data_IF_981855513416
#
_entry.id   IF_981855513416
#
_cell.length_a   1.000
_cell.length_b   1.000
_cell.length_c   1.000
_cell.angle_alpha   90.00
_cell.angle_beta   90.00
_cell.angle_gamma   90.00
#
_symmetry.space_group_name_H-M   'P 1'
#
loop_
_entity.id
_entity.type
_entity.pdbx_description
1 polymer ?
#
# COMPACT_ATOMS: atom_id res chain seq x y z
N UNK A 1 6.59 -5.11 -12.79
CA UNK A 1 5.64 -4.97 -12.06
C UNK A 1 4.39 -5.15 -12.44
N UNK A 2 3.15 -5.80 -11.50
CA UNK A 2 1.86 -6.17 -11.73
C UNK A 2 0.86 -5.69 -10.91
N UNK A 3 0.15 -5.53 -10.89
CA UNK A 3 -0.81 -5.04 -9.94
C UNK A 3 -2.11 -6.03 -10.20
N UNK A 4 -2.17 -6.74 -8.64
CA UNK A 4 -3.81 -7.50 -8.98
C UNK A 4 -4.68 -7.34 -7.74
N UNK A 5 -5.32 -7.33 -7.79
CA UNK A 5 -6.75 -7.57 -6.98
C UNK A 5 -7.01 -8.70 -6.31
N UNK A 6 -7.23 -9.04 -4.78
CA UNK A 6 -7.10 -10.09 -3.94
C UNK A 6 -8.52 -9.97 -3.66
N UNK A 7 -9.02 -8.87 -2.55
CA UNK A 7 -10.45 -8.90 -2.07
C UNK A 7 -10.92 -7.37 -2.56
N UNK A 8 -11.68 -6.89 -2.02
CA UNK A 8 -12.27 -5.65 -1.94
C UNK A 8 -11.64 -4.90 -1.13
N UNK A 9 -11.10 -4.16 -1.66
CA UNK A 9 -9.93 -3.10 -0.83
C UNK A 9 -8.75 -3.27 -0.70
N UNK A 10 -8.27 -4.79 -0.91
CA UNK A 10 -6.99 -5.29 -0.80
C UNK A 10 -6.39 -6.14 -2.26
N UNK A 11 -5.04 -5.67 -2.47
CA UNK A 11 -4.49 -5.55 -3.59
C UNK A 11 -3.40 -6.62 -3.10
N UNK A 12 -2.57 -6.83 -4.01
CA UNK A 12 -0.96 -6.96 -4.33
C UNK A 12 -0.37 -6.59 -5.59
N UNK A 13 0.86 -6.26 -5.11
CA UNK A 13 1.75 -5.68 -6.39
C UNK A 13 2.79 -6.66 -6.40
N UNK A 14 2.82 -7.33 -7.53
CA UNK A 14 4.08 -8.20 -8.14
C UNK A 14 5.16 -7.57 -8.29
N UNK A 15 6.47 -7.82 -7.48
CA UNK A 15 8.26 -7.52 -8.14
C UNK A 15 8.30 -8.28 -8.33
N UNK A 16 10.12 -7.99 -8.72
CA UNK A 16 10.89 -8.70 -9.14
C UNK A 16 11.49 -9.12 -7.84
N UNK A 17 11.32 -8.61 -6.75
CA UNK A 17 11.90 -8.54 -5.52
C UNK A 17 10.97 -9.46 -4.48
N UNK A 18 9.63 -9.35 -4.74
CA UNK A 18 8.52 -9.79 -4.06
C UNK A 18 7.15 -9.39 -4.19
N UNK A 19 6.15 -9.52 -3.54
CA UNK A 19 4.86 -9.21 -3.28
C UNK A 19 4.78 -8.10 -2.31
N UNK A 20 4.38 -7.43 -2.44
CA UNK A 20 3.40 -6.35 -1.31
C UNK A 20 2.37 -6.32 -1.12
N UNK A 21 1.95 -6.15 -0.29
CA UNK A 21 0.36 -6.43 0.58
C UNK A 21 -0.09 -4.76 0.23
N UNK A 22 -1.16 -4.63 -0.39
CA UNK A 22 -1.72 -3.26 -0.35
C UNK A 22 -3.19 -2.84 0.08
N UNK A 23 -3.43 -2.64 1.33
CA UNK A 23 -4.97 -2.56 1.90
C UNK A 23 -5.44 -0.88 1.80
N UNK A 24 -6.70 -1.18 1.77
CA UNK A 24 -7.59 0.04 2.20
C UNK A 24 -7.82 0.22 3.11
N UNK A 25 -7.59 0.54 4.12
CA UNK A 25 -8.33 1.06 6.04
C UNK A 25 -8.83 1.79 6.31
N UNK A 26 -9.72 2.07 5.30
CA UNK A 26 -10.62 3.47 5.51
C UNK A 26 -10.53 3.80 7.45
N UNK A 27 -10.37 5.07 7.94
CA UNK A 27 -10.15 5.33 9.45
C UNK A 27 -11.88 5.55 9.42
N UNK A 28 -12.35 4.65 10.37
CA UNK A 28 -13.85 4.41 11.04
C UNK A 28 -14.19 5.70 11.54
N UNK A 29 -13.44 6.28 11.87
CA UNK A 29 -13.97 7.50 12.54
C UNK A 29 -12.84 9.22 12.48
N UNK A 30 -12.96 10.07 11.59
CA UNK A 30 -11.87 10.95 11.41
C UNK A 30 -12.06 11.38 12.96
N UNK A 31 -13.03 11.99 13.74
CA UNK A 31 -12.94 12.95 14.78
C UNK A 31 -12.68 12.18 15.87
N UNK A 32 -12.33 10.73 15.89
CA UNK A 32 -11.45 10.17 17.20
C UNK A 32 -10.17 10.17 16.75
N UNK A 33 -9.93 10.18 15.69
CA UNK A 33 -8.23 9.73 15.19
C UNK A 33 -7.49 10.89 14.86
N UNK A 34 -8.31 11.87 14.33
CA UNK A 34 -7.53 13.42 14.08
C UNK A 34 -6.85 13.58 12.79
N UNK A 35 -7.56 12.10 12.00
CA UNK A 35 -7.36 11.84 10.35
C UNK A 35 -7.92 12.52 10.18
N UNK A 36 -7.76 12.73 8.46
CA UNK A 36 -8.72 13.23 7.51
C UNK A 36 -9.38 12.44 6.94
N UNK A 37 -11.26 12.07 7.08
CA UNK A 37 -12.04 11.14 6.59
C UNK A 37 -11.49 11.35 4.68
N UNK A 38 -11.23 9.98 4.65
CA UNK A 38 -10.82 9.13 3.57
C UNK A 38 -10.09 8.07 3.28
N UNK A 39 -10.07 6.93 2.35
CA UNK A 39 -9.00 5.63 1.42
C UNK A 39 -7.70 5.96 2.53
N UNK A 40 -7.39 5.11 2.70
CA UNK A 40 -6.27 4.72 3.54
C UNK A 40 -5.44 3.42 3.11
N UNK A 41 -4.23 3.96 2.14
CA UNK A 41 -3.67 2.52 1.56
C UNK A 41 -2.42 2.39 2.07
N UNK A 42 -2.23 1.19 3.10
CA UNK A 42 -1.62 0.84 3.78
C UNK A 42 -0.70 -0.24 2.75
N UNK A 43 0.36 0.04 3.07
CA UNK A 43 1.38 -0.86 2.39
C UNK A 43 2.40 -1.64 3.03
N UNK A 44 2.40 -2.84 2.62
CA UNK A 44 3.17 -4.02 3.54
C UNK A 44 4.46 -4.33 2.41
N UNK A 45 5.63 -4.56 2.93
CA UNK A 45 6.59 -4.85 2.13
C UNK A 45 6.72 -6.44 2.29
N UNK A 46 7.62 -7.08 1.25
CA UNK A 46 7.71 -8.55 1.38
C UNK A 46 8.34 -9.35 2.09
N UNK A 47 7.86 -10.07 2.79
CA UNK A 47 8.15 -10.67 3.83
C UNK A 47 7.54 -10.12 5.32
N UNK A 48 7.11 -8.67 5.11
CA UNK A 48 6.45 -8.18 6.48
C UNK A 48 5.20 -8.67 6.29
N UNK A 49 5.08 -8.66 8.05
CA UNK A 49 3.34 -9.07 8.78
C UNK A 49 2.69 -7.66 8.64
N UNK A 50 3.16 -6.40 8.97
CA UNK A 50 2.56 -5.17 9.68
C UNK A 50 2.85 -3.86 8.37
N UNK A 51 2.25 -3.33 8.28
CA UNK A 51 2.35 -2.14 6.84
C UNK A 51 3.56 -1.14 7.60
N UNK A 52 4.38 -1.22 6.41
CA UNK A 52 5.41 -0.08 6.43
C UNK A 52 5.04 1.34 6.39
N UNK A 53 3.91 1.87 5.43
CA UNK A 53 3.84 2.86 4.81
C UNK A 53 2.62 3.40 4.74
N UNK A 54 1.72 4.30 4.69
CA UNK A 54 0.32 4.91 4.42
C UNK A 54 0.49 6.07 3.25
N UNK A 55 -0.48 6.00 2.52
CA UNK A 55 -1.12 6.87 1.17
C UNK A 55 -2.17 7.30 1.11
N UNK A 56 -2.48 8.31 0.64
CA UNK A 56 -4.01 8.69 1.14
C UNK A 56 -4.63 7.38 -0.49
N UNK A 57 -4.00 7.54 -1.21
CA UNK A 57 -4.48 7.10 -2.70
C UNK A 57 -3.59 5.60 -3.10
N UNK A 58 -4.64 4.87 -3.87
CA UNK A 58 -3.95 3.36 -4.10
C UNK A 58 -2.65 3.72 -5.33
N UNK A 59 -2.58 4.97 -6.18
CA UNK A 59 -2.35 5.16 -7.07
C UNK A 59 -0.45 5.72 -6.23
N UNK A 60 -0.56 6.70 -5.16
CA UNK A 60 0.46 6.73 -5.01
C UNK A 60 1.21 5.64 -3.65
N UNK A 61 0.17 4.85 -3.20
CA UNK A 61 1.40 3.55 -2.62
C UNK A 61 2.03 2.59 -3.68
N UNK A 62 0.89 2.82 -4.88
CA UNK A 62 1.84 1.90 -6.39
C UNK A 62 2.95 2.60 -6.61
N UNK A 63 2.80 4.00 -6.81
CA UNK A 63 3.98 4.91 -7.02
C UNK A 63 5.53 4.38 -6.23
N UNK A 64 5.02 4.49 -5.11
CA UNK A 64 5.85 4.36 -4.22
C UNK A 64 6.60 2.68 -4.52
N UNK A 65 6.09 2.13 -4.57
CA UNK A 65 6.26 0.84 -4.67
C UNK A 65 7.65 0.77 -5.95
N UNK A 66 7.07 1.26 -6.61
CA UNK A 66 7.74 1.46 -7.92
C UNK A 66 9.30 1.91 -8.01
N UNK A 67 8.67 3.36 -7.04
CA UNK A 67 10.05 3.53 -7.11
C UNK A 67 11.14 3.30 -6.24
N UNK A 68 10.75 2.54 -5.29
CA UNK A 68 11.40 1.44 -4.46
C UNK A 68 12.52 0.18 -5.04
N UNK A 69 11.65 -0.57 -6.10
CA UNK A 69 12.49 -1.20 -7.01
C UNK A 69 13.44 -0.48 -7.89
N UNK A 70 13.14 0.59 -8.55
CA UNK A 70 14.18 1.51 -9.57
C UNK A 70 15.48 1.53 -8.33
N UNK A 71 14.87 2.25 -7.29
CA UNK A 71 16.25 2.52 -6.07
C UNK A 71 17.09 1.12 -6.04
N UNK A 72 16.74 -0.47 -6.09
CA UNK A 72 17.21 -1.51 -5.88
C UNK A 72 17.89 -1.76 -7.11
N UNK A 73 17.54 -1.28 -8.20
CA UNK A 73 18.27 -1.71 -9.50
C UNK A 73 19.52 -1.18 -9.66
N UNK A 74 20.00 -0.29 -8.95
CA UNK A 74 20.86 1.35 -9.15
C UNK A 74 22.10 0.65 -8.19
#
# INVERSE_FOLDING_TARGET
MKVKRIAAGSYEVHTASGIYGLENCPAENPRATGLPSGPRWMLTYPGEYTADAEFGTKRDAVASVRAFEESKQR
#
